data_IF_378493246881
#
_entry.id   IF_378493246881
#
_cell.length_a   1.000
_cell.length_b   1.000
_cell.length_c   1.000
_cell.angle_alpha   90.00
_cell.angle_beta   90.00
_cell.angle_gamma   90.00
#
_symmetry.space_group_name_H-M   'P 1'
#
loop_
_entity.id
_entity.type
_entity.pdbx_description
1 polymer ?
#
# COMPACT_ATOMS: atom_id res chain seq x y z
N UNK A 1 30.37 3.96 -9.48
CA UNK A 1 29.64 3.84 -10.79
C UNK A 1 28.41 3.40 -10.58
N UNK A 2 28.25 2.09 -10.34
CA UNK A 2 26.86 1.32 -10.31
C UNK A 2 26.06 1.69 -9.27
N UNK A 3 26.63 2.70 -7.56
CA UNK A 3 25.58 3.91 -6.92
C UNK A 3 24.91 4.64 -7.55
N UNK A 4 25.51 5.85 -8.26
CA UNK A 4 25.00 6.48 -9.22
C UNK A 4 24.02 6.25 -10.05
N UNK A 5 24.07 5.20 -11.42
CA UNK A 5 23.06 4.41 -11.96
C UNK A 5 21.84 4.09 -11.55
N UNK A 6 22.16 3.82 -10.39
CA UNK A 6 21.02 3.17 -9.42
C UNK A 6 19.93 4.30 -9.21
N UNK A 7 20.45 5.47 -8.73
CA UNK A 7 20.33 6.42 -7.94
C UNK A 7 19.61 7.62 -8.95
N UNK A 8 19.77 7.91 -10.37
CA UNK A 8 19.52 8.30 -11.45
C UNK A 8 18.66 7.58 -11.58
N UNK A 9 18.22 6.07 -12.05
CA UNK A 9 16.66 5.95 -12.32
C UNK A 9 15.79 5.71 -11.11
N UNK A 10 16.36 5.70 -10.08
CA UNK A 10 15.26 5.55 -8.74
C UNK A 10 14.36 6.70 -8.71
N UNK A 11 15.14 7.89 -9.20
CA UNK A 11 14.47 9.21 -9.46
C UNK A 11 14.01 9.67 -10.26
N UNK A 12 14.26 9.55 -11.75
CA UNK A 12 12.98 9.09 -12.74
C UNK A 12 11.68 8.54 -12.58
N UNK A 13 12.47 7.47 -11.97
CA UNK A 13 10.77 6.35 -11.09
C UNK A 13 10.03 7.00 -10.69
N UNK A 14 10.68 7.53 -9.48
CA UNK A 14 10.00 8.07 -8.56
C UNK A 14 9.53 10.08 -9.18
N UNK A 15 9.79 10.30 -9.76
CA UNK A 15 9.48 11.61 -10.46
C UNK A 15 7.79 11.29 -11.47
N UNK A 16 8.32 10.23 -11.84
CA UNK A 16 7.51 9.47 -13.27
C UNK A 16 6.05 9.05 -11.62
N UNK A 17 6.13 8.40 -10.71
CA UNK A 17 5.27 7.98 -10.03
C UNK A 17 4.59 9.20 -9.22
N UNK A 18 5.00 10.42 -9.11
CA UNK A 18 4.40 11.39 -8.52
C UNK A 18 3.68 12.02 -9.83
N UNK A 19 3.81 12.51 -11.04
CA UNK A 19 3.27 13.03 -12.31
C UNK A 19 2.60 12.01 -12.64
N UNK A 20 2.31 10.48 -12.38
CA UNK A 20 1.20 9.79 -12.93
C UNK A 20 0.41 9.85 -11.94
N UNK A 21 0.48 9.77 -10.35
CA UNK A 21 -0.54 9.89 -9.94
C UNK A 21 -1.52 11.39 -9.43
N UNK A 22 -0.83 12.62 -10.22
CA UNK A 22 -1.13 13.29 -10.99
C UNK A 22 -1.97 13.77 -11.66
N UNK A 23 -1.79 12.89 -12.89
CA UNK A 23 -2.05 12.77 -14.38
C UNK A 23 -3.30 11.74 -14.91
N UNK A 24 -3.70 11.35 -14.10
CA UNK A 24 -4.37 9.38 -14.16
C UNK A 24 -5.65 10.31 -14.82
N UNK A 25 -5.63 9.88 -16.27
CA UNK A 25 -7.23 9.10 -16.95
C UNK A 25 -7.07 7.55 -16.17
N UNK A 26 -7.98 7.09 -16.44
CA UNK A 26 -8.48 5.33 -15.49
C UNK A 26 -7.28 4.64 -16.16
N UNK A 27 -6.24 4.15 -15.53
CA UNK A 27 -5.98 3.16 -16.25
C UNK A 27 -6.57 1.42 -15.61
N UNK A 28 -7.21 0.96 -16.15
CA UNK A 28 -7.83 -0.24 -15.66
C UNK A 28 -6.90 -1.21 -15.69
N UNK A 29 -6.27 -1.81 -14.33
CA UNK A 29 -5.49 -2.19 -13.79
C UNK A 29 -6.01 -4.16 -13.79
N UNK A 30 -5.86 -4.90 -14.21
CA UNK A 30 -6.23 -5.95 -14.43
C UNK A 30 -5.99 -6.52 -12.25
N UNK A 31 -6.99 -6.84 -11.89
CA UNK A 31 -7.01 -7.21 -10.26
C UNK A 31 -6.53 -8.56 -10.21
N UNK A 32 -7.06 -9.20 -11.12
CA UNK A 32 -6.87 -10.67 -11.07
C UNK A 32 -5.33 -11.14 -11.62
N UNK A 33 -4.90 -10.39 -12.19
CA UNK A 33 -3.45 -10.44 -12.97
C UNK A 33 -2.20 -9.91 -11.99
N UNK A 34 -2.69 -8.58 -11.30
CA UNK A 34 -2.40 -8.26 -10.20
C UNK A 34 -1.87 -9.14 -9.04
N UNK A 35 -2.92 -10.05 -8.59
CA UNK A 35 -3.08 -10.52 -7.41
C UNK A 35 -1.84 -12.17 -7.92
N UNK A 36 -1.98 -13.29 -9.26
CA UNK A 36 -1.29 -13.89 -9.66
C UNK A 36 0.39 -13.38 -9.66
N UNK A 37 0.66 -12.41 -10.12
CA UNK A 37 2.30 -11.79 -10.10
C UNK A 37 2.42 -11.33 -8.77
N UNK A 38 1.41 -10.80 -8.21
CA UNK A 38 1.96 -10.48 -6.51
C UNK A 38 2.14 -11.70 -5.62
N UNK A 39 1.32 -12.54 -6.10
CA UNK A 39 1.43 -14.23 -5.07
C UNK A 39 3.16 -15.47 -5.64
N UNK A 40 3.23 -15.30 -7.32
CA UNK A 40 4.21 -15.44 -7.60
C UNK A 40 5.43 -14.86 -6.86
N UNK A 41 5.93 -13.41 -6.85
CA UNK A 41 6.45 -12.65 -6.30
C UNK A 41 6.57 -13.46 -4.17
N UNK A 42 5.82 -13.07 -4.11
CA UNK A 42 5.76 -13.89 -2.45
C UNK A 42 6.32 -14.97 -2.48
N UNK A 43 6.11 -15.84 -3.52
CA UNK A 43 6.71 -17.34 -3.03
C UNK A 43 7.91 -17.14 -3.48
N UNK A 44 8.75 -16.30 -4.29
CA UNK A 44 9.56 -16.72 -4.94
C UNK A 44 10.51 -15.63 -3.75
N UNK A 45 10.05 -14.89 -2.75
CA UNK A 45 11.15 -13.50 -1.50
C UNK A 45 10.58 -14.12 -0.42
N UNK A 46 9.74 -15.23 -0.05
CA UNK A 46 9.70 -15.73 1.48
C UNK A 46 8.91 -17.34 1.26
N UNK A 47 8.24 -17.59 0.25
CA UNK A 47 8.51 -18.83 0.24
C UNK A 47 7.12 -19.49 1.01
N UNK A 48 6.98 -20.41 1.70
CA UNK A 48 5.62 -21.32 2.33
C UNK A 48 6.12 -20.84 3.75
N UNK A 49 4.99 -20.85 4.74
CA UNK A 49 4.62 -20.79 6.08
C UNK A 49 4.56 -22.19 5.90
N UNK A 50 5.03 -22.43 7.60
CA UNK A 50 4.77 -23.64 8.32
C UNK A 50 3.72 -23.41 9.23
N UNK A 51 2.76 -24.69 9.19
CA UNK A 51 2.03 -25.23 10.00
C UNK A 51 2.56 -25.43 11.40
N UNK A 52 1.74 -24.90 12.56
CA UNK A 52 2.59 -24.48 13.90
C UNK A 52 1.09 -25.36 14.46
N UNK A 53 1.19 -26.69 14.85
CA UNK A 53 0.18 -27.53 15.31
C UNK A 53 -0.75 -26.67 16.66
N UNK A 54 -0.17 -26.47 17.74
CA UNK A 54 0.01 -25.52 19.08
C UNK A 54 -1.01 -24.06 18.85
N UNK A 55 -0.77 -23.63 17.81
CA UNK A 55 -1.06 -22.23 17.22
C UNK A 55 -2.33 -22.50 16.54
N UNK A 56 -2.70 -23.33 15.96
CA UNK A 56 -3.76 -23.63 15.06
C UNK A 56 -3.34 -22.06 14.30
N UNK A 57 -2.22 -22.26 13.55
CA UNK A 57 -2.10 -21.42 12.55
C UNK A 57 -0.73 -21.68 11.29
N UNK A 58 -0.72 -21.04 10.59
CA UNK A 58 0.45 -21.26 9.50
C UNK A 58 1.50 -20.21 9.66
N UNK A 59 2.43 -19.86 10.03
CA UNK A 59 3.81 -18.89 10.81
C UNK A 59 5.20 -18.93 9.71
N UNK A 60 5.11 -18.22 9.56
CA UNK A 60 7.01 -17.68 8.80
C UNK A 60 8.09 -18.18 9.86
N UNK A 61 9.08 -18.98 9.53
CA UNK A 61 9.83 -18.79 11.35
C UNK A 61 11.33 -18.46 10.66
N UNK A 62 11.31 -17.53 9.02
CA UNK A 62 12.25 -15.97 9.15
C UNK A 62 11.25 -14.83 9.59
N UNK A 63 11.96 -13.79 10.71
CA UNK A 63 11.15 -13.04 11.02
C UNK A 63 12.23 -11.77 10.69
N UNK A 64 12.04 -11.77 9.29
CA UNK A 64 13.17 -10.88 9.01
C UNK A 64 12.37 -9.28 8.03
N UNK A 65 13.12 -8.62 8.01
CA UNK A 65 12.32 -6.89 7.03
C UNK A 65 11.90 -7.45 5.69
N UNK A 66 12.54 -8.38 5.23
CA UNK A 66 11.91 -8.88 3.94
C UNK A 66 10.69 -9.71 4.07
N UNK A 67 10.29 -10.73 4.96
CA UNK A 67 9.03 -10.96 5.17
C UNK A 67 7.68 -9.99 5.88
N UNK A 68 8.13 -9.29 6.86
CA UNK A 68 7.07 -8.29 6.83
C UNK A 68 6.87 -7.32 6.05
N UNK A 69 7.79 -6.92 5.24
CA UNK A 69 8.09 -6.06 3.65
C UNK A 69 6.60 -7.17 2.78
N UNK A 70 6.59 -8.33 2.69
CA UNK A 70 5.96 -9.12 1.62
C UNK A 70 4.89 -8.77 1.92
N UNK A 71 4.58 -9.77 3.32
CA UNK A 71 3.04 -9.85 4.44
C UNK A 71 2.44 -8.24 3.93
N UNK A 72 3.14 -6.87 4.51
CA UNK A 72 2.76 -5.75 3.74
C UNK A 72 1.57 -5.52 2.34
N UNK A 73 2.57 -5.84 1.52
CA UNK A 73 2.17 -6.38 0.38
C UNK A 73 0.92 -6.91 -0.12
N UNK A 74 0.82 -8.63 0.58
CA UNK A 74 0.00 -9.25 0.63
C UNK A 74 -1.43 -8.19 1.25
N UNK A 75 -1.46 -7.82 2.77
CA UNK A 75 -2.42 -6.98 2.89
C UNK A 75 -2.79 -5.84 1.89
N UNK A 76 -2.11 -5.13 1.22
CA UNK A 76 -2.35 -3.59 0.57
C UNK A 76 -2.50 -4.40 -0.81
N UNK A 77 -2.57 -5.34 -1.41
CA UNK A 77 -3.22 -5.89 -2.55
C UNK A 77 -4.49 -7.13 -2.55
N UNK A 78 -5.00 -7.38 -0.93
CA UNK A 78 -6.17 -7.92 -0.58
C UNK A 78 -7.25 -6.32 -0.42
N UNK A 79 -6.44 -5.41 0.43
CA UNK A 79 -7.10 -3.73 0.25
C UNK A 79 -7.71 -3.78 -1.26
N UNK A 80 -6.62 -3.99 -1.97
CA UNK A 80 -6.89 -3.29 -3.14
C UNK A 80 -8.09 -3.89 -3.47
N UNK A 81 -8.35 -5.30 -3.60
CA UNK A 81 -9.59 -5.99 -4.38
C UNK A 81 -10.67 -6.20 -3.28
N UNK A 82 -10.62 -5.65 -2.44
CA UNK A 82 -11.48 -5.15 -0.93
C UNK A 82 -12.12 -3.37 -1.72
N UNK A 83 -11.40 -2.33 -1.82
CA UNK A 83 -11.89 -1.20 -2.44
C UNK A 83 -12.65 -1.21 -3.31
N UNK A 84 -12.35 -2.22 -4.61
CA UNK A 84 -13.12 -2.50 -6.05
C UNK A 84 -14.71 -2.85 -5.26
N UNK A 85 -14.56 -4.13 -4.43
CA UNK A 85 -16.09 -4.16 -4.10
C UNK A 85 -16.91 -3.45 -3.16
N UNK A 86 -15.96 -2.65 -2.29
CA UNK A 86 -16.52 -1.33 -1.83
C UNK A 86 -17.19 -0.39 -2.41
N UNK A 87 -16.28 -0.08 -3.47
CA UNK A 87 -16.60 1.34 -4.62
C UNK A 87 -17.90 0.75 -4.96
N UNK A 88 -18.26 -0.66 -5.74
CA UNK A 88 -19.30 -0.89 -7.15
C UNK A 88 -20.27 -0.84 -6.00
N UNK A 89 -20.17 -0.90 -4.79
CA UNK A 89 -21.07 -0.98 -3.95
C UNK A 89 -21.61 0.13 -3.23
N UNK A 90 -20.85 1.43 -3.30
CA UNK A 90 -21.56 2.17 -2.66
C UNK A 90 -20.79 2.65 -1.46
N UNK A 91 -20.02 1.98 -0.89
CA UNK A 91 -20.09 2.24 0.33
C UNK A 91 -18.69 2.55 0.62
N UNK A 92 -19.05 4.27 0.28
CA UNK A 92 -18.13 5.19 0.81
C UNK A 92 -17.29 5.66 1.22
N UNK A 93 -17.66 5.13 2.99
CA UNK A 93 -16.82 5.74 4.23
C UNK A 93 -16.07 4.40 4.17
N UNK A 94 -16.52 2.96 3.89
CA UNK A 94 -15.47 2.26 4.56
C UNK A 94 -14.20 2.26 3.33
N UNK A 95 -14.42 2.38 2.12
CA UNK A 95 -13.72 2.43 0.83
C UNK A 95 -12.65 3.37 1.10
N UNK A 96 -13.03 4.56 1.62
CA UNK A 96 -12.10 5.78 2.38
C UNK A 96 -11.04 5.26 3.60
N UNK A 97 -11.62 4.56 4.24
CA UNK A 97 -10.90 3.72 5.36
C UNK A 97 -9.97 2.60 4.82
N UNK A 98 -10.37 2.19 3.85
CA UNK A 98 -9.11 0.92 3.18
C UNK A 98 -8.01 1.20 2.46
N UNK A 99 -8.72 2.44 1.91
CA UNK A 99 -7.59 3.15 1.01
C UNK A 99 -5.92 3.38 2.07
N UNK A 100 -6.96 3.81 3.02
CA UNK A 100 -5.71 4.73 3.91
C UNK A 100 -4.89 3.67 4.71
N UNK A 101 -5.12 2.11 5.07
CA UNK A 101 -4.96 1.18 5.49
C UNK A 101 -3.70 0.78 4.07
N UNK A 102 -3.84 1.04 3.04
CA UNK A 102 -3.33 0.83 1.83
C UNK A 102 -1.99 1.61 1.70
N UNK A 103 -2.18 2.69 1.45
CA UNK A 103 -0.87 3.80 1.91
C UNK A 103 -0.03 3.38 3.09
N UNK A 104 -0.57 3.05 4.05
CA UNK A 104 0.11 2.94 5.79
C UNK A 104 0.68 1.37 4.92
N UNK A 105 0.52 0.60 4.32
CA UNK A 105 1.26 -0.59 4.39
C UNK A 105 2.26 -0.18 3.43
N UNK A 106 1.52 0.14 2.58
CA UNK A 106 2.68 0.67 1.27
C UNK A 106 4.03 1.77 1.59
N UNK A 107 3.65 2.47 2.53
CA UNK A 107 4.76 3.42 3.33
C UNK A 107 5.42 2.74 4.05
N UNK A 108 4.68 1.32 4.99
CA UNK A 108 5.76 0.63 5.50
C UNK A 108 6.82 -0.14 4.67
N UNK A 109 6.10 -0.60 3.70
CA UNK A 109 7.42 -1.25 2.53
C UNK A 109 8.19 -0.69 2.26
N UNK A 110 8.49 0.58 1.95
CA UNK A 110 9.54 1.42 1.64
C UNK A 110 10.44 2.02 2.58
N UNK A 111 9.67 1.45 3.93
CA UNK A 111 10.17 2.12 5.34
C UNK A 111 11.66 0.70 5.53
N UNK A 112 10.71 -0.36 5.59
CA UNK A 112 11.59 -1.21 5.83
C UNK A 112 12.68 -1.91 4.71
N UNK A 113 12.54 -1.15 3.56
CA UNK A 113 13.89 -1.86 2.82
C UNK A 113 14.47 -0.71 2.69
N UNK A 114 14.32 0.64 3.03
CA UNK A 114 15.32 1.46 2.53
C UNK A 114 16.30 1.42 2.38
N UNK A 115 17.21 0.58 3.56
CA UNK A 115 18.75 0.41 3.43
C UNK A 115 19.11 -0.75 3.09
N UNK A 116 18.06 -1.93 3.21
CA UNK A 116 18.11 -3.50 2.96
C UNK A 116 19.41 -3.55 2.21
N UNK A 117 20.46 -4.63 2.38
CA UNK A 117 20.42 -5.95 3.93
C UNK A 117 20.74 -5.13 5.10
N UNK A 118 21.01 -4.12 5.27
CA UNK A 118 20.89 -3.80 6.88
C UNK A 118 19.69 -3.08 7.04
N UNK A 119 19.55 -3.39 8.39
CA UNK A 119 18.27 -2.59 9.32
C UNK A 119 18.93 -1.76 10.59
N UNK A 120 18.22 -0.32 10.21
CA UNK A 120 18.40 0.41 11.91
C UNK A 120 17.59 0.23 12.82
N UNK A 121 17.84 0.58 14.03
CA UNK A 121 16.98 0.41 15.29
C UNK A 121 16.03 0.47 15.12
N UNK A 122 15.05 1.13 14.02
CA UNK A 122 13.58 1.41 14.02
C UNK A 122 12.95 0.33 13.41
N UNK A 123 13.71 -0.23 11.99
CA UNK A 123 13.22 -1.31 11.25
C UNK A 123 13.45 -2.39 12.53
N UNK A 124 14.79 -2.68 13.39
CA UNK A 124 14.43 -3.87 13.94
C UNK A 124 13.26 -4.19 15.10
N UNK A 125 12.51 -2.44 15.67
CA UNK A 125 12.15 -2.58 16.42
C UNK A 125 9.86 -2.10 15.96
N UNK A 126 10.15 -1.88 14.58
CA UNK A 126 9.01 -2.13 13.67
C UNK A 126 8.66 -3.62 13.80
N UNK A 127 10.00 -4.29 13.47
CA UNK A 127 9.62 -6.06 13.26
C UNK A 127 9.38 -6.65 14.08
N UNK A 128 10.23 -6.21 15.34
CA UNK A 128 9.80 -6.69 17.26
C UNK A 128 7.94 -6.90 17.22
N UNK A 129 7.97 -5.45 16.93
CA UNK A 129 6.27 -5.08 17.10
C UNK A 129 5.68 -5.69 15.96
N UNK A 130 5.14 -6.33 15.13
CA UNK A 130 4.84 -6.66 13.67
C UNK A 130 4.82 -8.09 14.50
N UNK A 131 5.72 -8.70 14.84
CA UNK A 131 5.47 -10.28 15.34
C UNK A 131 5.04 -10.03 17.02
N UNK A 132 4.90 -9.61 17.52
CA UNK A 132 4.78 -9.39 19.15
C UNK A 132 3.13 -9.64 18.86
N UNK A 133 2.67 -8.70 17.95
CA UNK A 133 0.91 -9.09 17.95
C UNK A 133 0.82 -10.43 17.58
N UNK A 134 0.70 -11.36 18.22
CA UNK A 134 -0.16 -12.56 18.63
C UNK A 134 -1.66 -11.97 18.66
N UNK A 135 -2.17 -13.51 18.29
CA UNK A 135 -3.62 -13.79 17.90
C UNK A 135 -4.33 -13.48 18.91
N UNK A 136 -3.72 -13.58 20.47
CA UNK A 136 -3.97 -13.10 21.87
C UNK A 136 -4.00 -11.68 21.56
N UNK A 137 -3.79 -10.72 21.02
CA UNK A 137 -4.49 -9.14 20.83
C UNK A 137 -3.13 -8.94 22.08
N UNK A 138 -2.74 -8.82 22.87
CA UNK A 138 -1.65 -8.73 23.84
C UNK A 138 -0.66 -7.95 23.55
N UNK A 139 -0.36 -6.97 23.01
CA UNK A 139 0.47 -6.23 23.28
C UNK A 139 0.85 -5.95 24.67
N UNK A 140 2.47 -6.05 25.21
CA UNK A 140 2.82 -5.03 26.44
C UNK A 140 2.51 -4.10 25.99
N UNK A 141 1.80 -3.20 27.17
CA UNK A 141 1.73 -1.81 27.31
C UNK A 141 2.97 -0.91 26.84
N UNK A 142 4.26 -2.33 26.93
CA UNK A 142 5.71 -1.18 27.08
C UNK A 142 6.60 -1.29 25.47
N UNK A 143 6.05 -1.69 24.59
CA UNK A 143 6.48 -2.20 23.24
C UNK A 143 6.20 -1.11 22.81
N UNK A 144 7.82 -0.11 22.39
CA UNK A 144 7.53 1.26 21.78
C UNK A 144 7.34 1.24 20.50
N UNK A 145 6.16 2.42 20.06
CA UNK A 145 6.07 2.11 18.49
C UNK A 145 7.11 2.91 17.23
N UNK A 146 7.04 2.93 16.68
CA UNK A 146 8.03 3.63 15.43
C UNK A 146 6.67 4.52 15.12
N UNK A 147 7.13 6.04 15.46
CA UNK A 147 6.67 6.98 15.17
C UNK A 147 6.35 6.83 13.37
N UNK A 148 5.00 7.19 13.06
CA UNK A 148 4.39 6.76 11.50
C UNK A 148 5.28 8.58 10.70
N UNK A 149 5.88 9.47 11.13
CA UNK A 149 6.26 10.55 10.86
C UNK A 149 7.86 9.66 10.42
N UNK A 150 8.23 9.26 11.02
CA UNK A 150 9.92 8.03 10.30
C UNK A 150 9.35 7.56 9.24
N UNK A 151 8.42 6.53 9.32
CA UNK A 151 7.39 5.78 8.48
C UNK A 151 7.54 6.64 6.77
N UNK A 152 7.14 7.59 6.64
CA UNK A 152 6.99 8.20 5.90
C UNK A 152 7.52 9.31 5.08
N UNK A 153 8.51 9.66 5.92
CA UNK A 153 9.89 10.06 5.76
C UNK A 153 10.92 9.28 4.99
N UNK A 154 10.63 8.05 5.38
CA UNK A 154 11.20 7.22 4.65
C UNK A 154 10.87 6.67 3.25
N UNK A 155 9.75 6.73 2.83
CA UNK A 155 8.77 6.51 1.73
C UNK A 155 9.27 7.54 1.01
N UNK A 156 9.22 9.03 1.36
CA UNK A 156 9.58 10.17 0.72
C UNK A 156 11.04 10.03 -0.25
N UNK A 157 12.12 9.75 0.86
CA UNK A 157 13.59 9.58 0.18
C UNK A 157 13.23 8.21 -0.76
N UNK A 158 12.44 7.36 -0.79
CA UNK A 158 13.24 6.65 -1.79
C UNK A 158 12.25 6.90 -2.74
N UNK A 159 11.64 7.71 -2.82
CA UNK A 159 10.94 8.11 -4.34
C UNK A 159 11.20 9.12 -5.16
N UNK A 160 11.38 10.26 -3.55
CA UNK A 160 12.22 11.44 -4.00
C UNK A 160 13.74 11.73 -4.36
N UNK A 161 14.69 10.18 -3.75
CA UNK A 161 15.55 10.13 -3.69
C UNK A 161 16.35 11.29 -2.94
N UNK A 162 15.29 12.06 -2.63
CA UNK A 162 16.14 13.22 -1.71
C UNK A 162 15.09 13.66 -0.32
N UNK A 163 15.49 14.49 0.24
CA UNK A 163 14.21 15.42 1.13
C UNK A 163 13.43 16.45 0.50
N UNK A 164 12.33 15.76 -0.35
CA UNK A 164 11.20 16.69 -0.88
C UNK A 164 10.10 16.93 -0.23
N UNK A 165 10.74 18.47 -0.17
CA UNK A 165 9.05 19.29 0.77
C UNK A 165 8.03 19.27 0.17
N UNK A 166 7.78 19.16 -0.78
CA UNK A 166 7.08 19.38 -2.07
C UNK A 166 5.70 18.34 -1.90
N UNK A 167 6.80 16.77 -2.41
CA UNK A 167 6.24 15.69 -2.02
C UNK A 167 5.86 15.41 -1.10
N UNK A 168 6.58 15.82 0.39
CA UNK A 168 6.13 15.12 1.99
C UNK A 168 5.04 15.93 1.85
N UNK A 169 4.65 17.04 1.81
CA UNK A 169 3.20 17.86 1.99
C UNK A 169 1.69 17.39 1.19
N UNK A 170 2.70 16.64 -0.01
CA UNK A 170 1.61 16.19 -0.91
C UNK A 170 0.98 14.95 -0.39
N UNK A 171 1.84 14.00 0.26
CA UNK A 171 1.76 13.00 1.21
C UNK A 171 1.36 13.02 2.45
N UNK A 172 1.20 14.43 3.57
CA UNK A 172 0.37 14.72 4.21
C UNK A 172 -0.70 14.90 4.41
N UNK A 173 -1.17 15.39 3.00
CA UNK A 173 -2.60 16.22 2.48
C UNK A 173 -3.33 14.30 2.69
N UNK A 174 -2.52 13.75 1.48
CA UNK A 174 -3.34 12.60 1.17
C UNK A 174 -3.71 11.40 2.14
N UNK A 175 -2.87 11.62 2.97
CA UNK A 175 -2.74 10.76 4.78
C UNK A 175 -3.67 11.31 5.11
N UNK A 176 -3.76 12.50 5.51
CA UNK A 176 -5.24 13.46 6.21
C UNK A 176 -6.16 13.51 5.74
N UNK A 177 -6.77 13.52 4.60
CA UNK A 177 -7.60 13.25 3.76
C UNK A 177 -8.03 11.61 4.41
N UNK A 178 -7.57 10.75 4.17
CA UNK A 178 -8.06 9.59 3.99
C UNK A 178 -7.85 8.88 5.65
N UNK A 179 -7.47 9.98 6.48
CA UNK A 179 -7.51 9.49 7.91
C UNK A 179 -8.47 9.80 8.65
N UNK A 180 -9.65 11.16 7.94
CA UNK A 180 -10.98 11.40 8.44
C UNK A 180 -12.16 10.33 8.13
N UNK A 181 -12.09 9.14 7.14
CA UNK A 181 -12.15 8.26 6.70
C UNK A 181 -12.52 7.37 8.14
N UNK A 182 -11.38 6.90 8.83
CA UNK A 182 -10.57 5.95 9.66
C UNK A 182 -11.48 6.59 10.94
N UNK A 183 -11.30 8.10 11.29
CA UNK A 183 -12.26 8.04 12.58
C UNK A 183 -13.26 9.45 12.08
N UNK A 184 -14.30 8.30 11.31
CA UNK A 184 -15.29 8.87 11.20
C UNK A 184 -15.56 10.61 11.49
N UNK A 185 -15.07 11.27 10.63
CA UNK A 185 -14.86 12.38 10.82
C UNK A 185 -16.31 13.04 10.18
N UNK A 186 -17.08 14.04 10.39
CA UNK A 186 -18.24 14.87 9.83
C UNK A 186 -18.60 14.20 8.28
N UNK A 187 -17.71 15.44 7.97
CA UNK A 187 -17.83 15.77 6.30
C UNK A 187 -17.91 13.88 5.82
N UNK A 188 -16.69 13.30 5.88
CA UNK A 188 -16.90 11.70 5.44
C UNK A 188 -18.24 11.04 5.92
N UNK A 189 -19.01 11.31 7.01
CA UNK A 189 -20.29 10.62 7.19
C UNK A 189 -20.92 10.73 7.08
N UNK A 190 -21.23 12.47 6.10
CA UNK A 190 -22.14 13.57 5.37
C UNK A 190 -22.04 12.86 3.87
N UNK A 191 -20.81 12.06 3.42
CA UNK A 191 -20.60 11.96 2.03
C UNK A 191 -22.46 10.48 2.03
N UNK A 192 -22.29 10.13 2.99
CA UNK A 192 -23.42 8.60 2.77
C UNK A 192 -24.79 9.32 2.72
N UNK A 193 -25.04 10.66 3.41
CA UNK A 193 -26.81 11.32 3.72
C UNK A 193 -27.35 11.68 2.07
N UNK A 194 -28.55 11.05 2.33
CA UNK A 194 -29.14 11.83 1.11
C UNK A 194 -30.32 12.80 1.28
N UNK A 195 -30.06 13.98 0.55
CA UNK A 195 -30.51 15.27 1.27
C UNK A 195 -31.93 15.12 0.01
N UNK A 196 -32.91 14.09 -1.06
CA UNK A 196 -33.48 14.13 -1.81
C UNK A 196 -34.67 13.43 -0.71
N UNK A 197 -33.93 12.17 0.48
CA UNK A 197 -34.94 11.63 1.16
C UNK A 197 -34.92 11.42 2.29
N UNK A 198 -33.91 12.66 2.65
CA UNK A 198 -33.41 13.13 4.01
C UNK A 198 -33.22 12.21 5.36
N UNK A 199 -32.60 10.60 4.71
CA UNK A 199 -31.81 9.44 5.20
C UNK A 199 -30.64 9.38 4.59
N UNK A 200 -29.81 8.28 5.65
CA UNK A 200 -28.58 7.85 5.10
C UNK A 200 -28.60 6.77 4.65
N UNK A 201 -27.74 6.37 3.39
CA UNK A 201 -27.35 5.75 2.43
C UNK A 201 -26.91 4.46 3.12
N UNK A 202 -27.56 3.71 4.06
CA UNK A 202 -26.78 2.60 4.93
C UNK A 202 -26.44 1.36 3.99
N UNK A 203 -26.73 1.05 2.85
CA UNK A 203 -26.64 -0.05 2.12
C UNK A 203 -25.75 0.30 1.01
N UNK A 204 -25.49 1.72 0.82
CA UNK A 204 -24.28 1.85 -0.18
C UNK A 204 -25.14 3.43 -1.28
N UNK A 205 -24.57 4.25 -1.14
CA UNK A 205 -24.60 5.26 -2.15
C UNK A 205 -24.76 4.72 -3.48
N UNK A 206 -26.45 5.09 -4.09
CA UNK A 206 -26.56 4.23 -5.42
C UNK A 206 -26.27 5.25 -7.20
N UNK A 207 -25.48 6.12 -6.57
CA UNK A 207 -24.57 7.51 -7.44
C UNK A 207 -23.15 6.28 -8.10
N UNK A 208 -23.98 6.67 -9.65
CA UNK A 208 -23.14 6.29 -10.42
C UNK A 208 -21.99 7.08 -10.73
N UNK A 209 -22.22 8.32 -10.75
CA UNK A 209 -21.12 9.24 -11.17
C UNK A 209 -20.08 9.44 -9.69
N UNK A 210 -20.51 9.05 -8.64
CA UNK A 210 -19.69 9.19 -7.68
C UNK A 210 -19.30 7.74 -7.23
N UNK A 211 -19.42 6.48 -7.95
CA UNK A 211 -18.43 5.36 -8.00
C UNK A 211 -17.43 5.46 -9.25
N UNK A 212 -17.51 6.11 -10.81
CA UNK A 212 -16.65 6.44 -11.21
C UNK A 212 -15.91 7.06 -10.94
N UNK A 213 -15.87 8.22 -10.06
CA UNK A 213 -15.23 9.08 -9.29
C UNK A 213 -14.49 8.54 -8.73
N UNK A 214 -14.37 7.12 -7.86
CA UNK A 214 -14.06 6.95 -6.97
C UNK A 214 -13.48 5.93 -7.35
N UNK A 215 -13.55 4.98 -8.37
CA UNK A 215 -13.01 3.82 -9.64
C UNK A 215 -11.41 3.92 -9.48
N UNK A 216 -10.92 5.76 -9.74
CA UNK A 216 -10.02 6.37 -10.29
C UNK A 216 -9.23 5.71 -9.20
N UNK A 217 -9.72 6.21 -7.93
CA UNK A 217 -8.47 5.59 -6.75
C UNK A 217 -8.51 4.32 -6.48
N UNK A 218 -9.36 3.45 -6.95
CA UNK A 218 -8.64 1.76 -7.22
C UNK A 218 -7.50 1.53 -7.81
N UNK A 219 -7.62 2.44 -9.42
CA UNK A 219 -6.62 2.27 -10.34
C UNK A 219 -5.03 2.76 -9.56
N UNK A 220 -5.21 3.93 -8.72
CA UNK A 220 -4.29 4.68 -8.03
C UNK A 220 -3.47 3.27 -7.04
N UNK A 221 -4.56 2.89 -6.17
CA UNK A 221 -4.14 1.86 -4.96
C UNK A 221 -3.17 0.47 -5.75
N UNK A 222 -4.24 0.65 -7.20
CA UNK A 222 -3.28 -1.10 -7.87
C UNK A 222 -2.11 -0.34 -7.89
N UNK A 223 -2.12 0.96 -8.93
CA UNK A 223 -0.83 1.02 -9.33
C UNK A 223 0.11 1.17 -8.26
N UNK A 224 -0.04 1.79 -7.16
CA UNK A 224 1.02 1.71 -5.88
C UNK A 224 1.46 0.62 -5.02
N UNK A 225 0.91 -0.29 -5.28
CA UNK A 225 0.97 -1.97 -4.70
C UNK A 225 1.20 -2.54 -5.62
N UNK A 226 0.98 -2.26 -7.15
CA UNK A 226 2.45 -2.89 -8.14
C UNK A 226 3.97 -2.29 -7.89
N UNK A 227 3.69 -1.16 -7.66
CA UNK A 227 5.20 -0.43 -7.37
C UNK A 227 6.10 -0.85 -5.91
N UNK A 228 5.02 -0.90 -5.59
CA UNK A 228 5.58 -1.44 -4.17
C UNK A 228 6.40 -2.93 -3.96
N UNK A 229 5.31 -3.63 -4.91
CA UNK A 229 5.92 -5.06 -5.41
C UNK A 229 7.17 -5.35 -6.52
N UNK A 230 7.22 -4.00 -7.49
CA UNK A 230 8.69 -3.92 -7.91
C UNK A 230 9.71 -3.60 -7.32
N UNK A 231 9.38 -2.54 -6.39
CA UNK A 231 10.22 -2.20 -5.08
C UNK A 231 11.26 -3.41 -4.28
N UNK A 232 10.07 -4.32 -4.10
CA UNK A 232 10.65 -5.59 -2.98
C UNK A 232 11.17 -6.18 -4.04
N UNK A 233 10.93 -6.97 -5.31
CA UNK A 233 11.55 -7.47 -6.50
C UNK A 233 12.82 -6.87 -6.53
N UNK A 234 13.12 -5.66 -7.02
CA UNK A 234 14.07 -5.40 -7.03
C UNK A 234 15.09 -5.14 -5.99
N UNK A 235 14.77 -4.86 -4.75
CA UNK A 235 15.52 -4.70 -3.21
C UNK A 235 15.91 -6.10 -3.28
N UNK A 236 15.39 -7.51 -3.59
CA UNK A 236 15.59 -8.21 -3.46
C UNK A 236 16.40 -9.30 -4.51
N UNK A 237 16.68 -8.60 -5.77
CA UNK A 237 17.23 -9.41 -7.03
C UNK A 237 16.55 -10.07 -7.69
N UNK A 238 15.28 -10.27 -7.93
CA UNK A 238 13.89 -11.05 -8.41
C UNK A 238 14.13 -10.43 -9.43
N UNK A 239 14.55 -10.61 -10.43
CA UNK A 239 14.48 -9.87 -11.70
C UNK A 239 13.15 -10.38 -12.83
N UNK A 240 13.47 -11.31 -12.80
CA UNK A 240 11.85 -11.75 -13.62
C UNK A 240 10.42 -11.73 -12.97
N UNK A 241 10.55 -11.50 -11.88
CA UNK A 241 9.23 -11.20 -11.05
C UNK A 241 9.27 -9.44 -11.25
N UNK A 242 10.22 -8.68 -11.41
CA UNK A 242 10.05 -6.91 -11.60
C UNK A 242 9.98 -7.07 -13.04
N UNK A 243 10.51 -7.97 -13.63
CA UNK A 243 10.16 -7.34 -15.23
C UNK A 243 8.29 -8.02 -15.21
N UNK A 244 7.91 -8.97 -14.46
CA UNK A 244 6.57 -9.26 -14.58
C UNK A 244 5.70 -8.06 -14.22
N UNK A 245 5.49 -7.70 -13.47
CA UNK A 245 5.29 -6.40 -12.79
C UNK A 245 5.34 -5.33 -13.32
N UNK A 246 5.99 -5.02 -14.22
CA UNK A 246 6.35 -3.77 -15.07
C UNK A 246 6.03 -4.38 -16.30
N UNK A 247 5.37 -5.11 -16.82
CA UNK A 247 5.04 -5.09 -18.18
C UNK A 247 3.23 -5.16 -18.00
N UNK A 248 3.12 -5.32 -17.00
CA UNK A 248 1.71 -5.44 -16.63
C UNK A 248 1.25 -4.13 -16.33
N UNK A 249 1.88 -3.23 -15.86
CA UNK A 249 1.81 -1.77 -15.75
C UNK A 249 1.92 -1.39 -16.63
N UNK A 250 3.19 -1.32 -17.69
CA UNK A 250 2.71 -0.61 -19.42
C UNK A 250 1.65 -1.44 -20.50
N UNK A 251 1.19 -2.23 -20.26
CA UNK A 251 -0.08 -2.90 -20.76
C UNK A 251 -1.45 -2.20 -20.53
N UNK A 252 -1.05 -1.30 -19.38
CA UNK A 252 -2.78 -0.46 -18.58
C UNK A 252 -3.21 0.07 -19.60
N UNK A 253 -4.01 0.10 -20.35
CA UNK A 253 -4.58 1.25 -21.26
C UNK A 253 -4.20 3.09 -20.91
N UNK A 254 -3.45 3.61 -21.87
CA UNK A 254 -3.40 4.95 -21.67
C UNK A 254 -4.97 5.15 -22.17
N UNK A 255 -6.00 6.03 -21.44
CA UNK A 255 -6.83 6.46 -21.84
C UNK A 255 -6.36 7.36 -23.09
N UNK A 256 -6.51 7.20 -24.16
CA UNK A 256 -6.25 9.05 -25.53
C UNK A 256 -7.63 9.44 -25.05
#
# INVERSE_FOLDING_TARGET
LIKSVINSKSQAQGNLIIERLAMTGCVGVRLDQMAILLEKLRKAAIGEPRWVAEKQAFEYQDRSAKVVAVLKLVRAAHGVSAIDLLCRAGLFVDFGALIRCINDSVSEIYFLLEEFPRTSGNVDQFIAEFFARTIDGHLSDDTPQVPTKKIRSAFVRVLSGSHDDQARKLLERIFRTFSGYIHASYSHIMEVYNGDTCDFNLRGVPSIVQRDMRMQHVDVAAISVLHAGAFIAQTLGLTEQHGEIMKLEDTSPTLS
#
